data_IF_490843659187
#
_entry.id   IF_490843659187
#
_cell.length_a   1.000
_cell.length_b   1.000
_cell.length_c   1.000
_cell.angle_alpha   90.00
_cell.angle_beta   90.00
_cell.angle_gamma   90.00
#
_symmetry.space_group_name_H-M   'P 1'
#
loop_
_entity.id
_entity.type
_entity.pdbx_description
1 polymer ?
#
# COMPACT_ATOMS: atom_id res chain seq x y z
N UNK A 1 0.13 -11.44 -28.72
CA UNK A 1 -0.06 -10.31 -27.38
C UNK A 1 0.35 -11.06 -26.04
N UNK A 2 1.49 -10.14 -25.42
CA UNK A 2 1.61 -10.85 -24.27
C UNK A 2 0.83 -9.46 -23.18
N UNK A 3 0.97 -10.69 -22.14
CA UNK A 3 0.77 -9.53 -20.86
C UNK A 3 1.92 -9.16 -19.59
N UNK A 4 2.10 -8.43 -19.50
CA UNK A 4 3.26 -8.27 -18.63
C UNK A 4 3.00 -7.53 -17.22
N UNK A 5 2.79 -8.04 -16.11
CA UNK A 5 2.41 -7.44 -14.86
C UNK A 5 3.63 -6.71 -13.75
N UNK A 6 3.62 -5.76 -13.42
CA UNK A 6 4.33 -5.51 -12.77
C UNK A 6 4.00 -4.99 -11.36
N UNK A 7 4.81 -5.20 -10.18
CA UNK A 7 4.74 -4.80 -8.87
C UNK A 7 4.96 -2.95 -9.25
N UNK A 8 4.87 -2.03 -7.92
CA UNK A 8 4.81 -0.98 -8.15
C UNK A 8 5.82 -1.02 -6.88
N UNK A 9 5.42 -0.50 -5.85
CA UNK A 9 6.53 -0.69 -4.70
C UNK A 9 8.27 -1.26 -4.76
N UNK A 10 9.07 -0.65 -4.89
CA UNK A 10 10.53 -1.17 -4.95
C UNK A 10 10.48 -2.10 -5.91
N UNK A 11 9.58 -2.08 -6.86
CA UNK A 11 9.63 -2.63 -8.24
C UNK A 11 9.60 -1.40 -9.65
N UNK A 12 8.84 -0.44 -9.75
CA UNK A 12 8.39 0.84 -10.78
C UNK A 12 9.01 1.50 -10.09
N UNK A 13 8.91 1.90 -8.37
CA UNK A 13 9.18 3.46 -7.99
C UNK A 13 9.55 3.02 -6.54
N UNK A 14 10.04 3.86 -5.98
CA UNK A 14 10.72 4.02 -4.15
C UNK A 14 8.93 5.42 -3.48
N UNK A 15 8.17 4.54 -3.59
CA UNK A 15 7.22 5.97 -2.36
C UNK A 15 7.82 6.31 -1.09
N UNK A 16 9.02 6.25 -0.89
CA UNK A 16 9.31 6.97 0.62
C UNK A 16 8.79 6.55 1.48
N UNK A 17 8.18 5.67 1.95
CA UNK A 17 6.98 5.26 3.15
C UNK A 17 5.52 6.14 3.45
N UNK A 18 5.51 6.66 1.73
CA UNK A 18 4.37 6.79 1.78
C UNK A 18 3.35 6.32 2.03
N UNK A 19 3.07 4.72 1.67
CA UNK A 19 2.27 4.01 1.40
C UNK A 19 2.37 3.13 2.86
N UNK A 20 3.13 2.75 3.57
CA UNK A 20 3.11 2.68 4.87
C UNK A 20 2.28 3.30 5.75
N UNK A 21 3.01 4.57 6.09
CA UNK A 21 2.50 5.56 6.92
C UNK A 21 1.05 6.07 6.69
N UNK A 22 0.32 5.78 5.39
CA UNK A 22 -1.19 5.89 4.47
C UNK A 22 -2.13 4.47 5.02
N UNK A 23 -1.17 3.74 5.06
CA UNK A 23 -2.09 2.22 6.04
C UNK A 23 -1.93 2.30 7.32
N UNK A 24 -1.17 2.47 8.10
CA UNK A 24 -0.74 3.03 9.43
C UNK A 24 -2.11 4.20 10.19
N UNK A 25 -1.86 5.41 9.35
CA UNK A 25 -2.78 6.38 9.31
C UNK A 25 -4.28 5.97 9.42
N UNK A 26 -4.66 5.50 8.61
CA UNK A 26 -5.67 4.75 8.07
C UNK A 26 -6.66 3.68 9.13
N UNK A 27 -5.92 2.77 9.52
CA UNK A 27 -6.14 1.67 10.39
C UNK A 27 -6.48 2.55 12.00
N UNK A 28 -5.47 3.69 12.37
CA UNK A 28 -5.57 4.09 13.61
C UNK A 28 -6.83 4.85 13.45
N UNK A 29 -6.78 5.87 12.28
CA UNK A 29 -8.16 6.51 11.98
C UNK A 29 -9.89 5.80 12.27
N UNK A 30 -9.62 4.16 11.64
CA UNK A 30 -10.80 3.65 10.82
C UNK A 30 -10.97 2.84 12.12
N UNK A 31 -9.96 2.10 12.48
CA UNK A 31 -10.27 0.84 13.22
C UNK A 31 -9.57 1.18 15.16
N UNK A 32 -8.99 2.11 15.07
CA UNK A 32 -8.35 2.41 16.37
C UNK A 32 -6.85 2.16 16.70
N UNK A 33 -6.21 0.97 15.57
CA UNK A 33 -5.21 0.51 15.90
C UNK A 33 -4.02 1.45 15.69
N UNK A 34 -3.24 1.64 16.49
CA UNK A 34 -1.88 2.52 16.21
C UNK A 34 -0.76 2.14 15.91
N UNK A 35 -0.38 1.46 15.95
CA UNK A 35 0.87 0.39 15.34
C UNK A 35 0.80 -0.62 14.89
N UNK A 36 2.18 -1.01 14.26
CA UNK A 36 2.13 -1.96 13.43
C UNK A 36 2.97 -3.30 14.17
N UNK A 37 3.16 -4.29 14.51
CA UNK A 37 3.41 -5.70 15.07
C UNK A 37 5.70 -5.32 15.22
N UNK A 38 5.54 -5.32 16.50
CA UNK A 38 7.37 -5.46 15.78
C UNK A 38 7.65 -6.76 15.04
N UNK A 39 8.83 -6.00 14.40
CA UNK A 39 9.39 -7.07 13.45
C UNK A 39 8.21 -7.49 12.30
N UNK A 40 7.22 -6.81 12.05
CA UNK A 40 6.11 -7.04 10.91
C UNK A 40 6.52 -6.29 9.90
N UNK A 41 6.89 -6.85 9.01
CA UNK A 41 7.07 -6.53 7.45
C UNK A 41 6.16 -6.35 6.31
N UNK A 42 5.49 -5.54 5.85
CA UNK A 42 4.86 -5.23 4.56
C UNK A 42 5.44 -6.15 3.29
N UNK A 43 6.69 -6.10 3.17
CA UNK A 43 6.69 -6.49 2.22
C UNK A 43 5.91 -8.19 1.25
N UNK A 44 6.39 -7.80 -0.06
CA UNK A 44 5.64 -9.09 -0.83
C UNK A 44 4.20 -9.15 -0.09
N UNK A 45 3.50 -8.60 0.07
CA UNK A 45 2.35 -8.76 0.80
C UNK A 45 1.29 -7.83 0.03
N UNK A 46 -0.45 -8.52 -0.08
CA UNK A 46 -1.11 -7.76 -0.62
C UNK A 46 -1.76 -6.93 -0.06
N UNK A 47 -2.70 -5.61 -0.06
CA UNK A 47 -2.65 -4.50 0.74
C UNK A 47 -4.05 -5.16 2.01
N UNK A 48 -5.01 -6.34 1.55
CA UNK A 48 -5.99 -6.62 2.64
C UNK A 48 -5.13 -8.09 3.51
N UNK A 49 -4.42 -8.51 3.25
CA UNK A 49 -3.71 -9.17 4.32
C UNK A 49 -2.33 -8.56 5.00
N UNK A 50 -2.25 -7.47 4.61
CA UNK A 50 -1.67 -6.51 5.51
C UNK A 50 -2.65 -5.95 6.29
N UNK A 51 -3.83 -5.48 5.93
CA UNK A 51 -4.90 -5.16 6.93
C UNK A 51 -5.08 -6.04 7.69
N UNK A 52 -5.81 -7.25 7.85
CA UNK A 52 -6.00 -8.07 8.55
C UNK A 52 -5.12 -8.79 9.37
N UNK A 53 -3.88 -8.45 8.90
CA UNK A 53 -2.53 -9.33 9.57
C UNK A 53 -2.62 -8.00 11.01
N UNK A 54 -2.15 -7.14 10.65
CA UNK A 54 -2.44 -5.84 11.70
C UNK A 54 -3.66 -6.03 12.73
N UNK A 55 -5.10 -5.66 12.11
CA UNK A 55 -5.86 -6.46 13.24
C UNK A 55 -5.96 -7.77 13.87
N UNK A 56 -5.84 -8.64 13.36
CA UNK A 56 -5.39 -9.90 13.83
C UNK A 56 -4.46 -9.37 14.68
N UNK A 57 -3.54 -9.08 14.97
CA UNK A 57 -2.50 -9.02 15.98
C UNK A 57 -2.83 -8.41 17.09
N UNK A 58 -3.75 -7.15 16.62
CA UNK A 58 -4.19 -5.99 17.45
C UNK A 58 -5.60 -6.30 18.22
N UNK A 59 -5.61 -8.31 18.36
CA UNK A 59 -6.93 -8.90 18.86
C UNK A 59 -8.13 -7.83 18.60
N UNK A 60 -8.33 -6.78 17.17
CA UNK A 60 -9.63 -6.25 16.49
C UNK A 60 -10.69 -7.51 16.38
N UNK A 61 -11.45 -7.40 16.65
CA UNK A 61 -13.00 -7.64 16.48
C UNK A 61 -13.22 -7.97 14.48
N UNK A 62 -12.86 -9.00 13.93
CA UNK A 62 -13.06 -9.24 12.87
C UNK A 62 -13.91 -9.72 12.32
N UNK A 63 -15.31 -9.59 13.03
CA UNK A 63 -16.01 -10.23 12.47
C UNK A 63 -17.24 -8.52 11.57
N UNK A 64 -16.63 -7.37 12.20
CA UNK A 64 -17.25 -6.45 11.59
C UNK A 64 -16.22 -6.11 10.15
N UNK A 65 -15.11 -6.40 10.29
CA UNK A 65 -14.28 -5.66 9.30
C UNK A 65 -14.38 -5.96 8.30
N UNK A 66 -15.11 -7.33 7.25
CA UNK A 66 -15.51 -7.17 5.58
C UNK A 66 -16.23 -5.83 5.27
N UNK A 67 -17.40 -6.02 6.67
CA UNK A 67 -18.34 -4.87 6.29
C UNK A 67 -17.87 -3.43 6.03
N UNK A 68 -16.57 -3.07 6.46
CA UNK A 68 -15.95 -1.77 6.55
C UNK A 68 -14.46 -1.57 6.05
N UNK A 69 -14.33 -2.72 5.03
CA UNK A 69 -13.02 -2.75 4.18
C UNK A 69 -13.50 -1.48 3.14
N UNK A 70 -14.72 -1.37 2.46
CA UNK A 70 -14.96 -0.84 1.31
C UNK A 70 -14.81 0.77 1.93
N UNK A 71 -15.09 1.33 3.02
CA UNK A 71 -14.96 1.99 3.49
C UNK A 71 -13.37 2.92 4.16
N UNK A 72 -12.81 1.79 4.42
CA UNK A 72 -11.43 1.92 4.86
C UNK A 72 -10.48 2.13 3.86
N UNK A 73 -10.76 1.32 2.54
CA UNK A 73 -10.07 1.37 1.27
C UNK A 73 -10.48 3.19 0.40
N UNK A 74 -11.33 3.97 1.31
CA UNK A 74 -11.89 4.91 0.80
C UNK A 74 -10.76 6.15 1.37
N UNK A 75 -10.58 5.63 2.95
CA UNK A 75 -10.14 6.51 3.63
C UNK A 75 -8.46 6.23 3.60
N UNK A 76 -7.80 5.15 3.42
CA UNK A 76 -7.07 4.81 2.80
C UNK A 76 -6.39 5.85 1.83
N UNK A 77 -7.13 5.39 0.39
CA UNK A 77 -6.73 6.14 -0.60
C UNK A 77 -6.64 7.70 -0.66
N UNK A 78 -7.15 8.51 0.20
CA UNK A 78 -7.71 9.71 0.62
C UNK A 78 -5.84 10.35 1.65
N UNK A 79 -5.74 9.27 2.48
CA UNK A 79 -4.39 9.45 3.33
C UNK A 79 -3.30 9.27 2.39
N UNK A 80 -3.37 8.18 1.49
CA UNK A 80 -2.29 8.02 0.45
C UNK A 80 -2.42 9.46 -0.91
N UNK A 81 -3.29 10.55 -0.87
CA UNK A 81 -3.21 11.34 -2.15
C UNK A 81 -2.54 12.22 -1.06
N UNK A 82 -2.83 12.33 0.41
CA UNK A 82 -2.50 13.45 1.25
C UNK A 82 -0.76 13.46 1.50
N UNK A 83 0.01 11.94 1.81
CA UNK A 83 0.91 11.37 1.96
C UNK A 83 2.10 11.36 0.72
N UNK A 84 1.42 11.46 -0.45
CA UNK A 84 2.73 11.57 -1.35
C UNK A 84 3.09 12.91 -1.95
N UNK A 85 2.98 13.84 -2.02
CA UNK A 85 3.22 14.87 -1.85
C UNK A 85 4.53 15.27 -1.20
N UNK A 86 4.11 14.82 0.05
CA UNK A 86 4.95 14.78 1.31
C UNK A 86 6.08 13.94 1.09
N UNK A 87 6.70 12.68 0.39
CA UNK A 87 7.56 12.03 0.51
C UNK A 87 8.22 12.20 -0.90
N UNK A 88 9.40 11.92 -1.21
CA UNK A 88 10.17 11.90 -2.03
C UNK A 88 9.99 10.38 -3.16
N UNK A 89 9.15 10.04 -3.59
CA UNK A 89 8.69 9.84 -4.58
C UNK A 89 9.01 9.60 -6.01
N UNK A 90 9.33 8.35 -6.62
CA UNK A 90 10.80 8.52 -7.18
C UNK A 90 10.50 7.40 -8.24
N UNK A 91 10.36 7.26 -9.45
CA UNK A 91 10.82 5.90 -10.51
C UNK A 91 12.21 5.08 -10.08
N UNK A 92 12.39 3.78 -10.15
CA UNK A 92 13.49 2.73 -9.76
C UNK A 92 14.41 3.46 -10.96
N UNK A 93 15.73 3.22 -11.40
CA UNK A 93 16.43 3.52 -12.36
C UNK A 93 16.04 2.49 -13.33
N UNK A 94 15.99 2.78 -14.75
CA UNK A 94 16.06 2.22 -15.89
C UNK A 94 14.01 2.09 -15.84
N UNK A 95 13.55 2.11 -14.72
CA UNK A 95 11.93 2.16 -15.42
C UNK A 95 11.30 2.79 -16.59
N UNK A 96 11.48 3.97 -16.45
CA UNK A 96 11.13 4.96 -17.73
C UNK A 96 11.80 5.12 -18.83
N UNK A 97 12.93 3.88 -18.79
CA UNK A 97 13.40 3.62 -20.43
C UNK A 97 12.63 2.12 -20.35
N UNK A 98 12.58 1.46 -19.68
CA UNK A 98 12.05 0.10 -19.69
C UNK A 98 10.21 0.21 -20.48
N UNK A 99 9.80 1.25 -19.48
CA UNK A 99 8.28 1.55 -20.14
C UNK A 99 7.87 2.13 -21.38
N UNK A 100 9.14 3.31 -21.61
CA UNK A 100 9.02 3.55 -22.70
C UNK A 100 8.89 2.67 -24.08
N UNK A 101 10.04 1.77 -24.04
CA UNK A 101 10.39 0.74 -24.68
C UNK A 101 9.32 -0.24 -25.16
N UNK A 102 8.59 -1.05 -24.03
CA UNK A 102 7.29 -1.65 -23.86
C UNK A 102 6.15 -1.06 -24.68
N UNK A 103 6.21 0.38 -24.42
CA UNK A 103 5.35 1.07 -24.99
C UNK A 103 4.88 1.09 -26.64
N UNK A 104 6.42 0.96 -27.14
CA UNK A 104 6.32 0.60 -28.68
C UNK A 104 6.18 -0.21 -29.35
N UNK A 105 5.73 -2.14 -28.48
CA UNK A 105 5.82 -3.10 -28.64
C UNK A 105 4.09 -3.15 -28.43
N UNK A 106 3.75 -4.24 -29.62
CA UNK A 106 2.30 -4.78 -29.64
C UNK A 106 1.99 -5.69 -28.11
#
# INVERSE_FOLDING_TARGET
>A
MKLILFDIDGTLLHSDGAGVKATLDALRDFFGVADQPPGYSMAGKVDSQIVLEILAHANADLSDVRDRLDAYWVAYADRLAEELPRHNVRALPGVSALLAALADRD
#
